data_IF_926473948297
#
_entry.id   IF_926473948297
#
_cell.length_a   1.000
_cell.length_b   1.000
_cell.length_c   1.000
_cell.angle_alpha   90.00
_cell.angle_beta   90.00
_cell.angle_gamma   90.00
#
_symmetry.space_group_name_H-M   'P 1'
#
loop_
_entity.id
_entity.type
_entity.pdbx_description
1 polymer ?
#
# COMPACT_ATOMS: atom_id res chain seq x y z
N UNK A 1 18.28 -3.99 18.98
CA UNK A 1 18.48 -4.08 17.70
C UNK A 1 17.77 -3.95 16.55
N UNK A 2 17.51 -3.05 15.06
CA UNK A 2 16.06 -2.80 14.23
C UNK A 2 16.76 -2.55 12.77
N UNK A 3 16.90 -2.56 11.70
CA UNK A 3 16.79 -2.21 10.94
C UNK A 3 15.97 -0.70 9.99
N UNK A 4 16.81 -0.03 9.01
CA UNK A 4 15.69 0.74 9.21
C UNK A 4 15.70 1.24 7.24
N UNK A 5 14.51 0.57 6.28
CA UNK A 5 14.55 1.01 5.15
C UNK A 5 13.70 1.74 4.40
N UNK A 6 14.60 2.65 3.44
CA UNK A 6 13.81 3.68 2.32
C UNK A 6 14.10 3.85 1.42
N UNK A 7 13.54 4.05 0.34
CA UNK A 7 14.45 4.92 -0.21
C UNK A 7 15.23 5.88 -0.04
N UNK A 8 16.64 5.66 -0.99
CA UNK A 8 17.81 7.02 -1.27
C UNK A 8 17.32 8.39 -1.42
N UNK A 9 15.57 8.46 -2.30
CA UNK A 9 15.45 9.71 -2.14
C UNK A 9 14.02 10.24 -2.46
N UNK A 10 13.30 10.62 -1.42
CA UNK A 10 12.12 10.84 -1.46
C UNK A 10 11.50 12.45 -1.72
N UNK A 11 11.35 12.65 -3.33
CA UNK A 11 10.79 14.18 -3.72
C UNK A 11 9.37 14.36 -3.59
N UNK A 12 8.85 15.31 -2.46
CA UNK A 12 7.61 16.05 -2.35
C UNK A 12 7.32 17.21 -2.87
N UNK A 13 6.02 17.06 -3.93
CA UNK A 13 5.80 18.82 -4.54
C UNK A 13 4.70 18.34 -5.40
N UNK A 14 4.35 19.51 -5.78
CA UNK A 14 3.14 19.77 -7.51
C UNK A 14 3.82 19.73 -8.09
N UNK A 15 3.94 18.90 -9.13
CA UNK A 15 4.62 19.54 -10.86
C UNK A 15 6.25 18.28 -10.56
N UNK A 16 6.43 17.94 -9.77
CA UNK A 16 7.63 17.16 -9.10
C UNK A 16 7.60 15.60 -10.15
N UNK A 17 6.37 15.54 -10.85
CA UNK A 17 6.58 14.10 -11.69
C UNK A 17 7.00 14.36 -13.15
N UNK A 18 6.92 15.96 -13.07
CA UNK A 18 7.74 16.37 -14.35
C UNK A 18 9.76 16.38 -14.64
N UNK A 19 9.93 16.46 -13.49
CA UNK A 19 11.34 16.16 -12.75
C UNK A 19 11.80 14.43 -13.39
N UNK A 20 10.99 13.83 -13.27
CA UNK A 20 11.31 12.13 -13.67
C UNK A 20 12.59 11.78 -14.43
N UNK A 21 12.59 12.91 -15.30
CA UNK A 21 14.33 12.30 -16.05
C UNK A 21 15.29 13.17 -15.91
N UNK A 22 15.10 13.72 -15.07
CA UNK A 22 16.59 14.17 -14.51
C UNK A 22 16.57 13.08 -13.35
N UNK A 23 15.88 12.71 -12.41
CA UNK A 23 16.12 11.41 -11.19
C UNK A 23 16.35 9.99 -12.00
N UNK A 24 16.12 9.88 -13.40
CA UNK A 24 16.18 9.02 -14.37
C UNK A 24 17.85 8.96 -14.54
N UNK A 25 17.66 10.08 -15.01
CA UNK A 25 19.90 10.14 -15.44
C UNK A 25 20.53 10.02 -14.13
N UNK A 26 20.53 10.24 -13.07
CA UNK A 26 21.06 10.40 -11.79
C UNK A 26 20.74 9.01 -10.98
N UNK A 27 20.06 8.41 -10.94
CA UNK A 27 19.32 7.16 -10.22
C UNK A 27 19.43 6.19 -10.78
N UNK A 28 18.95 6.13 -12.65
CA UNK A 28 18.56 5.30 -13.38
C UNK A 28 20.30 3.93 -14.22
N UNK A 29 19.72 3.46 -15.06
CA UNK A 29 20.50 2.97 -15.64
C UNK A 29 20.14 2.97 -17.32
N UNK A 30 20.15 3.92 -18.22
CA UNK A 30 20.23 3.86 -19.49
C UNK A 30 18.46 3.99 -19.80
N UNK A 31 18.11 3.10 -20.46
CA UNK A 31 16.17 3.23 -21.12
C UNK A 31 15.32 3.06 -19.95
N UNK A 32 14.52 3.94 -19.57
CA UNK A 32 13.46 3.60 -18.67
C UNK A 32 12.16 2.68 -19.27
N UNK A 33 11.69 1.61 -19.03
CA UNK A 33 9.96 1.06 -19.25
C UNK A 33 9.56 1.81 -18.15
N UNK A 34 8.63 2.37 -18.65
CA UNK A 34 7.23 2.81 -17.80
C UNK A 34 6.09 1.97 -17.50
N UNK A 35 5.64 1.57 -16.20
CA UNK A 35 4.31 0.54 -16.09
C UNK A 35 3.24 1.55 -15.68
N UNK A 36 2.61 1.80 -16.06
CA UNK A 36 1.40 2.53 -15.79
C UNK A 36 0.09 1.62 -15.41
N UNK A 37 -1.08 2.28 -15.46
CA UNK A 37 -2.29 1.64 -15.73
C UNK A 37 -3.23 2.07 -16.87
N UNK A 38 -4.00 1.56 -17.38
CA UNK A 38 -4.76 1.99 -18.52
C UNK A 38 -5.37 3.40 -18.85
N UNK A 39 -6.26 3.59 -17.66
CA UNK A 39 -6.89 4.50 -17.29
C UNK A 39 -5.75 5.89 -17.47
N UNK A 40 -4.69 5.59 -16.49
CA UNK A 40 -3.48 6.72 -16.38
C UNK A 40 -3.11 7.06 -17.98
N UNK A 41 -2.78 6.20 -18.55
CA UNK A 41 -2.54 6.23 -19.68
C UNK A 41 -3.43 7.14 -20.92
N UNK A 42 -4.60 6.70 -20.75
CA UNK A 42 -5.75 7.44 -21.50
C UNK A 42 -5.86 8.59 -21.37
N UNK A 43 -6.13 9.03 -19.93
CA UNK A 43 -6.33 10.27 -19.09
C UNK A 43 -5.40 11.03 -18.95
N UNK A 44 -4.35 11.05 -19.60
CA UNK A 44 -3.10 11.87 -20.01
C UNK A 44 -2.35 12.38 -18.28
N UNK A 45 -2.73 11.59 -17.21
CA UNK A 45 -2.33 11.89 -15.94
C UNK A 45 -0.55 11.39 -16.01
N UNK A 46 -0.52 10.49 -16.76
CA UNK A 46 0.71 10.24 -17.05
C UNK A 46 2.32 10.82 -17.75
N UNK A 47 1.63 11.22 -18.59
CA UNK A 47 1.88 12.80 -19.44
C UNK A 47 3.20 13.47 -18.87
N UNK A 48 3.18 13.98 -18.13
CA UNK A 48 4.55 14.99 -17.07
C UNK A 48 5.52 14.21 -17.28
N UNK A 49 5.39 12.40 -16.52
CA UNK A 49 6.74 11.56 -16.71
C UNK A 49 7.02 11.48 -17.84
N UNK A 50 6.11 11.01 -18.79
CA UNK A 50 6.51 10.57 -20.64
C UNK A 50 7.31 11.79 -20.90
N UNK A 51 7.11 12.59 -20.88
CA UNK A 51 7.63 13.93 -21.47
C UNK A 51 9.16 14.32 -21.12
N UNK A 52 8.94 14.17 -19.27
CA UNK A 52 10.53 14.29 -18.85
C UNK A 52 11.43 13.22 -19.41
N UNK A 53 10.76 12.35 -19.48
CA UNK A 53 11.77 10.81 -19.99
C UNK A 53 11.99 11.01 -21.25
N UNK A 54 11.47 11.77 -22.28
CA UNK A 54 11.22 12.06 -24.19
C UNK A 54 12.35 13.20 -24.16
N UNK A 55 12.38 14.19 -23.23
CA UNK A 55 13.18 15.39 -22.76
C UNK A 55 14.87 15.08 -22.59
N UNK A 56 14.53 14.08 -21.81
CA UNK A 56 15.72 13.24 -21.45
C UNK A 56 16.15 12.15 -22.51
N UNK A 57 15.90 12.01 -23.22
CA UNK A 57 16.27 10.93 -24.16
C UNK A 57 16.61 9.40 -23.52
N UNK A 58 15.43 9.14 -21.96
CA UNK A 58 15.82 8.26 -21.50
C UNK A 58 14.34 7.29 -21.72
N UNK A 59 13.16 7.71 -22.35
CA UNK A 59 11.78 6.67 -22.79
C UNK A 59 12.65 5.63 -23.63
N UNK A 60 12.37 4.49 -22.79
CA UNK A 60 12.08 3.05 -23.69
C UNK A 60 11.10 2.43 -24.46
N UNK A 61 10.36 2.24 -23.18
CA UNK A 61 8.79 1.53 -23.98
C UNK A 61 7.84 2.33 -22.59
N UNK A 62 6.50 1.65 -22.89
CA UNK A 62 5.30 2.07 -21.70
C UNK A 62 4.52 0.16 -21.66
N UNK A 63 4.77 0.26 -20.80
CA UNK A 63 3.33 -0.92 -20.66
C UNK A 63 2.62 -0.63 -19.85
N UNK A 64 1.15 -0.77 -20.07
CA UNK A 64 0.05 -0.03 -19.76
C UNK A 64 -1.17 -0.92 -19.45
N UNK A 65 -1.13 -2.12 -19.08
CA UNK A 65 -2.03 -3.27 -19.25
C UNK A 65 -1.82 -3.61 -17.87
N UNK A 66 -2.39 -2.98 -17.15
CA UNK A 66 -2.45 -3.53 -15.70
C UNK A 66 -3.67 -2.19 -15.31
N UNK A 67 -5.23 -3.54 -15.27
CA UNK A 67 -6.44 -3.11 -15.16
C UNK A 67 -7.24 -2.46 -14.21
N UNK A 68 -6.33 -3.42 -13.05
CA UNK A 68 -6.83 -3.68 -12.15
C UNK A 68 -5.60 -4.31 -11.38
N UNK A 69 -6.23 -5.42 -10.53
CA UNK A 69 -4.87 -6.27 -9.52
C UNK A 69 -4.09 -6.50 -10.52
N UNK A 70 -2.92 -6.90 -9.62
CA UNK A 70 -1.35 -6.98 -10.93
C UNK A 70 -1.53 -8.74 -10.53
N UNK A 71 -1.24 -9.12 -11.92
CA UNK A 71 -0.91 -10.53 -11.71
C UNK A 71 0.63 -10.91 -12.58
N UNK A 72 0.68 -12.41 -12.47
CA UNK A 72 2.04 -13.15 -13.04
C UNK A 72 1.96 -12.94 -14.23
N UNK A 73 1.28 -12.51 -14.99
CA UNK A 73 0.95 -12.74 -16.70
C UNK A 73 1.62 -11.01 -16.85
N UNK A 74 1.08 -9.87 -16.05
CA UNK A 74 2.05 -8.69 -16.37
C UNK A 74 2.57 -8.53 -15.79
N UNK A 75 3.45 -9.59 -15.00
CA UNK A 75 4.95 -8.82 -14.60
C UNK A 75 5.99 -9.56 -15.98
N UNK A 76 5.22 -10.69 -16.44
CA UNK A 76 6.03 -11.75 -17.52
C UNK A 76 5.74 -10.87 -19.25
N UNK A 77 4.70 -10.25 -19.26
CA UNK A 77 4.61 -9.14 -20.63
C UNK A 77 5.49 -7.69 -20.39
N UNK A 78 5.57 -7.40 -18.68
CA UNK A 78 6.18 -6.44 -18.56
C UNK A 78 7.76 -6.60 -19.04
N UNK A 79 7.85 -7.61 -18.23
CA UNK A 79 9.56 -8.58 -18.53
C UNK A 79 9.81 -8.44 -19.98
N UNK A 80 9.23 -9.39 -20.50
CA UNK A 80 9.54 -9.59 -22.24
C UNK A 80 9.69 -8.44 -22.95
N UNK A 81 8.86 -7.11 -22.32
CA UNK A 81 9.09 -5.93 -22.98
C UNK A 81 10.41 -5.19 -22.54
N UNK A 82 10.69 -5.27 -21.53
CA UNK A 82 11.79 -4.54 -20.74
C UNK A 82 13.33 -5.13 -21.17
N UNK A 83 13.41 -6.31 -21.77
CA UNK A 83 14.12 -7.23 -22.51
C UNK A 83 14.39 -7.10 -23.62
N UNK A 84 13.01 -6.77 -24.49
CA UNK A 84 13.22 -6.05 -25.88
C UNK A 84 13.68 -4.84 -26.36
N UNK A 85 13.35 -3.96 -25.46
CA UNK A 85 13.68 -2.93 -25.40
C UNK A 85 15.03 -2.17 -25.00
N UNK A 86 15.53 -3.60 -24.21
CA UNK A 86 17.02 -2.86 -23.83
C UNK A 86 16.98 -1.95 -22.72
N UNK A 87 15.72 -1.82 -21.97
CA UNK A 87 15.88 -1.35 -20.83
C UNK A 87 17.03 -0.99 -19.40
N UNK A 88 17.31 0.00 -18.91
CA UNK A 88 18.14 -0.61 -17.37
C UNK A 88 17.28 0.02 -16.39
N UNK A 89 15.95 0.46 -16.59
CA UNK A 89 15.43 1.46 -15.76
C UNK A 89 14.06 1.10 -15.61
N UNK A 90 13.46 1.35 -14.23
CA UNK A 90 11.90 0.87 -14.17
C UNK A 90 11.37 2.31 -13.76
N UNK A 91 10.34 3.12 -14.38
CA UNK A 91 9.00 4.04 -13.86
C UNK A 91 7.99 3.98 -13.34
N UNK A 92 7.53 3.32 -12.64
CA UNK A 92 6.10 3.00 -11.80
C UNK A 92 5.46 4.15 -11.65
N UNK A 93 4.41 4.55 -12.76
CA UNK A 93 3.59 5.85 -12.44
C UNK A 93 2.16 4.74 -12.21
N UNK A 94 1.94 5.12 -11.10
CA UNK A 94 -0.01 4.80 -10.82
C UNK A 94 0.20 4.47 -9.53
N UNK A 95 -1.10 3.74 -8.98
CA UNK A 95 -1.29 3.46 -7.59
C UNK A 95 -0.18 1.60 -7.30
N UNK A 96 -0.80 0.90 -6.28
CA UNK A 96 0.16 -0.19 -5.93
C UNK A 96 0.28 -0.94 -7.17
N UNK A 97 -0.24 -1.41 -7.84
CA UNK A 97 -0.55 -2.49 -8.77
C UNK A 97 0.71 -1.98 -9.85
N UNK A 98 0.89 -1.05 -10.41
CA UNK A 98 1.58 -0.67 -11.19
C UNK A 98 3.38 -1.10 -10.46
N UNK A 99 3.21 -0.39 -9.15
CA UNK A 99 4.56 -0.28 -8.58
C UNK A 99 4.88 -1.84 -8.17
N UNK A 100 3.93 -2.85 -8.21
CA UNK A 100 4.33 -3.88 -7.43
C UNK A 100 5.03 -4.69 -8.80
N UNK A 101 4.36 -4.66 -10.04
CA UNK A 101 4.41 -5.02 -11.31
C UNK A 101 5.95 -4.75 -11.22
N UNK A 102 6.20 -3.65 -11.20
CA UNK A 102 7.92 -2.80 -11.69
C UNK A 102 8.56 -3.02 -10.73
N UNK A 103 8.62 -3.63 -9.52
CA UNK A 103 9.27 -4.40 -8.26
C UNK A 103 9.27 -5.88 -9.00
N UNK A 104 8.48 -6.75 -8.78
CA UNK A 104 8.57 -7.67 -9.44
C UNK A 104 9.09 -7.88 -11.06
N UNK A 105 9.13 -6.85 -11.95
CA UNK A 105 9.80 -7.13 -13.38
C UNK A 105 11.65 -6.70 -12.26
N UNK A 106 11.85 -5.82 -11.95
CA UNK A 106 12.88 -5.95 -11.40
C UNK A 106 13.96 -6.55 -11.02
N UNK A 107 12.89 -7.43 -9.94
CA UNK A 107 13.20 -8.82 -9.57
C UNK A 107 13.71 -9.83 -10.52
N UNK A 108 13.01 -10.01 -11.22
CA UNK A 108 12.65 -11.36 -12.20
C UNK A 108 13.33 -11.38 -13.18
N UNK A 109 14.26 -9.56 -13.67
CA UNK A 109 15.39 -9.44 -14.53
C UNK A 109 16.43 -9.48 -13.93
N UNK A 110 16.74 -9.87 -12.53
CA UNK A 110 18.08 -9.89 -12.09
C UNK A 110 18.56 -11.21 -11.75
N UNK A 111 17.50 -12.48 -11.07
CA UNK A 111 17.04 -13.50 -10.24
C UNK A 111 16.64 -14.41 -11.34
N UNK A 112 16.00 -14.32 -12.38
CA UNK A 112 15.05 -15.53 -12.79
C UNK A 112 13.66 -15.79 -12.69
N UNK A 113 13.46 -16.78 -13.29
CA UNK A 113 12.41 -17.57 -12.32
C UNK A 113 11.09 -17.13 -12.11
N UNK A 114 10.74 -17.63 -11.35
CA UNK A 114 8.83 -16.76 -11.02
C UNK A 114 9.02 -16.00 -9.87
N UNK A 115 7.70 -15.38 -10.22
CA UNK A 115 7.19 -14.58 -8.22
C UNK A 115 7.28 -15.47 -7.63
N UNK A 116 6.91 -16.94 -7.56
CA UNK A 116 6.69 -17.43 -6.82
C UNK A 116 7.47 -18.40 -5.79
N UNK A 117 8.82 -18.11 -6.86
CA UNK A 117 9.66 -18.93 -6.27
C UNK A 117 10.46 -17.69 -5.21
N UNK A 118 10.12 -16.62 -4.92
CA UNK A 118 10.37 -15.61 -3.81
C UNK A 118 9.62 -15.35 -2.91
N UNK A 119 8.67 -16.01 -2.92
CA UNK A 119 7.64 -15.89 -2.24
C UNK A 119 7.68 -15.79 -0.64
N UNK A 120 7.52 -14.99 0.45
CA UNK A 120 8.10 -14.54 1.99
C UNK A 120 9.17 -13.84 1.84
N UNK A 121 9.79 -13.94 3.27
CA UNK A 121 10.37 -13.15 3.20
C UNK A 121 12.32 -13.43 2.93
N UNK A 122 12.37 -12.31 2.64
CA UNK A 122 13.89 -12.62 2.45
C UNK A 122 14.22 -13.23 1.65
N UNK A 123 13.85 -13.97 0.48
CA UNK A 123 14.05 -14.80 -0.08
C UNK A 123 14.79 -14.61 -1.48
N UNK A 124 14.84 -12.85 -1.85
CA UNK A 124 15.52 -12.31 -3.28
C UNK A 124 16.88 -12.38 -2.87
N UNK A 125 17.78 -13.32 -3.92
CA UNK A 125 18.92 -13.66 -3.81
C UNK A 125 19.62 -11.97 -4.06
N UNK A 126 20.05 -11.53 -5.23
CA UNK A 126 20.47 -10.29 -5.18
C UNK A 126 19.49 -8.78 -5.78
N UNK A 127 20.14 -7.64 -5.84
CA UNK A 127 19.33 -6.48 -5.79
C UNK A 127 18.79 -6.63 -7.63
N UNK A 128 17.60 -6.08 -8.17
CA UNK A 128 17.22 -5.61 -9.61
C UNK A 128 17.77 -4.14 -9.86
N UNK A 129 17.06 -4.08 -11.05
CA UNK A 129 17.34 -2.68 -11.68
C UNK A 129 16.60 -1.50 -11.01
N UNK A 130 17.15 -0.11 -11.02
CA UNK A 130 16.31 0.75 -9.96
C UNK A 130 15.37 1.42 -10.56
N UNK A 131 14.58 1.29 -9.45
CA UNK A 131 12.92 1.83 -9.86
C UNK A 131 12.99 3.07 -8.98
N UNK A 132 12.35 3.82 -9.98
CA UNK A 132 11.31 5.36 -9.67
C UNK A 132 9.82 5.27 -9.41
N UNK A 133 9.74 5.20 -8.43
CA UNK A 133 8.00 4.85 -8.11
C UNK A 133 7.45 6.22 -7.88
N UNK A 134 6.48 6.60 -8.44
CA UNK A 134 5.57 7.60 -8.90
C UNK A 134 4.16 7.33 -8.23
N UNK A 135 3.69 7.38 -6.92
CA UNK A 135 2.47 6.97 -6.90
C UNK A 135 1.31 7.87 -7.56
N UNK A 136 0.14 7.32 -7.78
CA UNK A 136 -0.80 8.58 -8.13
C UNK A 136 -2.35 8.60 -7.39
N UNK A 137 -1.96 7.61 -5.92
CA UNK A 137 -2.70 7.10 -4.90
C UNK A 137 -2.45 7.48 -3.51
N UNK A 138 -3.29 7.84 -2.00
CA UNK A 138 -2.68 8.08 -1.19
C UNK A 138 -3.16 6.84 -0.41
N UNK A 139 -2.40 5.82 -0.23
CA UNK A 139 -2.75 4.85 -0.09
C UNK A 139 -1.89 3.62 0.26
N UNK A 140 -1.32 2.85 -0.75
CA UNK A 140 -0.66 1.94 -0.59
C UNK A 140 0.86 1.30 0.00
N UNK A 141 1.27 3.02 -0.12
CA UNK A 141 2.99 2.98 0.31
C UNK A 141 3.59 2.27 -0.44
N UNK A 142 3.74 1.41 -1.51
CA UNK A 142 4.38 0.83 -2.36
C UNK A 142 5.53 1.68 -2.93
N UNK A 143 5.35 2.61 -2.65
CA UNK A 143 6.50 3.55 -3.34
C UNK A 143 7.82 3.49 -2.38
N UNK A 144 7.43 3.71 -1.15
CA UNK A 144 8.86 2.75 -0.21
C UNK A 144 8.46 1.92 0.83
N UNK A 145 8.07 1.16 0.25
CA UNK A 145 8.16 -0.26 0.82
C UNK A 145 8.69 -1.30 -0.04
N UNK A 146 9.18 -2.41 0.99
CA UNK A 146 9.59 -3.84 0.16
C UNK A 146 9.36 -4.54 0.03
N UNK A 147 7.81 -4.40 -0.45
CA UNK A 147 6.93 -5.35 -0.68
C UNK A 147 6.39 -5.38 -1.61
N UNK A 148 6.20 -6.67 -2.62
CA UNK A 148 5.30 -6.76 -3.71
C UNK A 148 4.51 -7.69 -3.54
N UNK A 149 3.33 -8.19 -3.77
CA UNK A 149 2.09 -8.63 -3.85
C UNK A 149 1.35 -8.43 -5.33
N UNK A 150 1.65 -10.12 -5.68
CA UNK A 150 1.50 -10.62 -7.56
C UNK A 150 0.63 -11.63 -7.02
N UNK A 151 -1.10 -11.40 -7.64
CA UNK A 151 -2.21 -12.29 -8.32
C UNK A 151 -1.16 -13.74 -9.17
N UNK A 152 -1.37 -14.87 -8.85
CA UNK A 152 -1.12 -15.35 -9.50
C UNK A 152 -2.27 -16.13 -10.22
N UNK A 153 -2.47 -16.44 -11.33
CA UNK A 153 -3.71 -16.31 -11.88
C UNK A 153 -4.12 -17.91 -12.17
N UNK A 154 -2.91 -18.86 -12.21
CA UNK A 154 -3.32 -20.36 -12.19
C UNK A 154 -4.02 -20.46 -11.00
N UNK A 155 -3.47 -20.28 -9.75
CA UNK A 155 -3.74 -21.22 -8.60
C UNK A 155 -4.81 -19.65 -7.58
N UNK A 156 -5.37 -18.65 -8.42
CA UNK A 156 -6.04 -17.30 -7.52
C UNK A 156 -5.43 -17.02 -6.18
N UNK A 157 -4.12 -17.19 -6.25
CA UNK A 157 -3.43 -17.06 -4.97
C UNK A 157 -2.56 -15.68 -4.84
N UNK A 158 -2.42 -14.63 -3.86
CA UNK A 158 -1.76 -13.69 -3.74
C UNK A 158 -0.37 -13.89 -3.10
N UNK A 159 0.68 -13.98 -3.93
CA UNK A 159 2.04 -14.09 -3.53
C UNK A 159 2.44 -13.12 -3.14
N UNK A 160 2.98 -13.13 -2.00
CA UNK A 160 3.94 -11.84 -1.01
C UNK A 160 5.28 -11.94 -1.20
N UNK A 161 6.11 -11.02 -1.99
CA UNK A 161 7.25 -10.97 -1.52
C UNK A 161 7.61 -9.92 -0.62
N UNK A 162 8.46 -10.10 0.12
CA UNK A 162 9.16 -8.83 0.85
C UNK A 162 10.74 -8.74 0.64
N UNK A 163 11.28 -7.77 0.28
CA UNK A 163 12.50 -8.00 0.22
C UNK A 163 13.21 -6.61 0.32
N UNK A 164 14.27 -6.08 1.31
CA UNK A 164 14.96 -4.48 1.13
C UNK A 164 15.21 -4.39 -0.29
N UNK A 165 15.62 -5.21 -1.22
CA UNK A 165 15.82 -5.05 -2.64
C UNK A 165 14.62 -4.74 -3.59
N UNK A 166 13.72 -4.73 -3.06
CA UNK A 166 12.22 -4.56 -3.68
C UNK A 166 11.75 -2.43 -3.11
N UNK A 167 12.47 -2.32 -2.64
CA UNK A 167 12.41 -0.51 -2.28
C UNK A 167 12.85 0.30 -3.57
N UNK A 168 12.41 0.73 -3.87
CA UNK A 168 12.35 1.63 -4.73
C UNK A 168 13.31 2.51 -4.81
N UNK A 169 14.34 2.84 -5.58
CA UNK A 169 15.31 4.24 -5.79
C UNK A 169 15.38 5.02 -5.31
N UNK A 170 14.28 5.95 -5.82
CA UNK A 170 13.65 7.63 -5.75
C UNK A 170 11.95 7.19 -5.55
N UNK A 171 11.52 7.75 -4.67
CA UNK A 171 10.00 7.72 -4.50
C UNK A 171 9.67 9.42 -4.89
N UNK A 172 9.15 9.64 -5.80
CA UNK A 172 8.24 10.85 -6.23
C UNK A 172 7.02 11.96 -6.15
N UNK A 173 7.04 12.04 -5.16
CA UNK A 173 4.84 12.21 -4.80
C UNK A 173 4.32 13.46 -5.01
N UNK A 174 3.71 13.51 -6.25
CA UNK A 174 3.39 14.51 -6.86
C UNK A 174 1.86 14.86 -6.67
N UNK A 175 1.13 15.45 -5.52
CA UNK A 175 0.05 15.63 -5.09
C UNK A 175 -1.20 15.94 -6.64
N UNK A 176 -0.94 16.51 -7.69
CA UNK A 176 -1.27 16.71 -8.48
C UNK A 176 -1.89 15.68 -9.19
N UNK A 177 -1.22 14.71 -9.14
CA UNK A 177 -1.29 13.17 -9.47
C UNK A 177 -2.40 12.43 -8.99
N UNK A 178 -2.86 12.98 -7.71
CA UNK A 178 -3.80 12.05 -7.14
C UNK A 178 -5.62 13.26 -7.10
N UNK A 179 -5.22 14.47 -7.69
CA UNK A 179 -6.58 15.18 -8.29
C UNK A 179 -7.47 13.83 -9.75
N UNK A 180 -8.27 14.06 -9.37
CA UNK A 180 -9.46 13.36 -10.36
C UNK A 180 -9.38 11.54 -10.16
N UNK A 181 -9.26 11.39 -8.42
CA UNK A 181 -9.32 10.30 -7.73
C UNK A 181 -10.99 10.28 -7.67
N UNK A 182 -11.79 9.40 -8.23
CA UNK A 182 -13.22 8.73 -7.97
C UNK A 182 -13.17 8.76 -5.96
N UNK A 183 -14.43 9.80 -5.74
CA UNK A 183 -14.46 8.88 -4.14
C UNK A 183 -14.43 8.41 -3.23
N UNK A 184 -14.93 7.12 -3.98
CA UNK A 184 -15.16 5.37 -3.46
C UNK A 184 -13.11 5.01 -3.75
N UNK A 185 -12.39 5.68 -5.10
CA UNK A 185 -10.91 5.46 -4.51
C UNK A 185 -10.43 6.15 -3.70
N UNK A 186 -10.70 7.57 -3.66
CA UNK A 186 -9.95 7.68 -1.95
C UNK A 186 -10.45 7.66 -1.23
N UNK A 187 -11.68 6.97 -0.58
CA UNK A 187 -12.12 6.24 0.51
C UNK A 187 -11.40 4.67 0.69
N UNK A 188 -11.69 4.20 -0.02
CA UNK A 188 -11.04 2.89 -0.11
C UNK A 188 -9.31 2.93 -0.07
N UNK A 189 -8.55 3.91 -0.68
CA UNK A 189 -7.07 4.12 -0.41
C UNK A 189 -6.45 4.77 0.87
N UNK A 190 -7.24 5.43 1.24
CA UNK A 190 -6.94 6.35 2.23
C UNK A 190 -7.52 5.69 3.75
N UNK A 191 -8.24 4.63 3.73
CA UNK A 191 -8.52 3.86 4.68
C UNK A 191 -7.35 3.01 4.87
N UNK A 192 -6.90 2.28 4.00
CA UNK A 192 -6.15 1.35 3.80
C UNK A 192 -4.79 2.29 4.38
N UNK A 193 -4.55 3.07 3.92
CA UNK A 193 -3.41 4.25 4.29
C UNK A 193 -3.38 4.39 6.17
N UNK A 194 -5.03 5.00 6.54
CA UNK A 194 -5.14 4.72 7.33
C UNK A 194 -4.82 3.31 8.16
N UNK A 195 -5.10 2.29 8.14
CA UNK A 195 -5.15 0.93 8.35
C UNK A 195 -4.12 0.28 8.97
N UNK A 196 -2.67 1.30 7.84
CA UNK A 196 -1.27 0.85 7.71
C UNK A 196 -0.59 1.66 8.90
N UNK A 197 -1.17 3.20 9.38
CA UNK A 197 -1.05 3.90 10.11
C UNK A 197 -0.85 3.07 11.48
N UNK A 198 -2.40 2.66 11.37
CA UNK A 198 -3.07 2.02 13.12
C UNK A 198 -2.40 0.87 13.17
N UNK A 199 -2.09 -0.53 12.48
CA UNK A 199 -1.28 -1.09 12.70
C UNK A 199 0.19 -1.30 12.71
N UNK A 200 0.95 -0.41 11.80
CA UNK A 200 1.96 -0.22 12.44
C UNK A 200 2.86 0.25 13.75
N UNK A 201 1.75 1.16 14.28
CA UNK A 201 1.86 1.79 15.54
C UNK A 201 1.83 0.69 16.50
N UNK A 202 1.10 -0.32 16.05
CA UNK A 202 0.33 -1.30 17.12
C UNK A 202 1.14 -2.62 17.19
N UNK A 203 1.33 -2.64 15.78
CA UNK A 203 2.28 -4.23 15.71
C UNK A 203 3.37 -4.09 16.95
N UNK A 204 3.50 -5.63 17.20
CA UNK A 204 4.67 -6.25 17.84
C UNK A 204 6.21 -5.53 17.95
N UNK A 205 6.52 -5.13 16.11
CA UNK A 205 7.57 -5.00 15.51
C UNK A 205 7.67 -3.56 15.73
N UNK A 206 6.86 -2.89 16.37
CA UNK A 206 6.81 -1.41 16.29
C UNK A 206 8.36 -0.82 17.15
N UNK A 207 8.46 -0.13 16.43
CA UNK A 207 10.12 0.98 17.05
C UNK A 207 9.62 2.57 17.57
N UNK A 208 10.40 3.41 18.30
CA UNK A 208 9.73 4.57 18.73
C UNK A 208 9.62 5.15 17.61
N UNK A 209 10.47 5.13 16.26
CA UNK A 209 10.54 5.77 14.95
C UNK A 209 9.31 5.63 13.98
N UNK A 210 9.01 4.31 14.19
CA UNK A 210 7.54 4.03 13.25
C UNK A 210 6.49 4.69 14.01
N UNK A 211 6.37 4.15 15.11
CA UNK A 211 5.41 4.85 15.96
C UNK A 211 5.04 6.53 15.55
N UNK A 212 6.41 7.11 15.43
CA UNK A 212 6.58 8.61 15.42
C UNK A 212 5.95 8.92 14.27
N UNK A 213 5.94 7.81 13.14
CA UNK A 213 5.68 8.17 11.80
C UNK A 213 4.02 7.79 11.23
N UNK A 214 3.61 7.18 12.11
CA UNK A 214 2.14 6.38 12.62
C UNK A 214 1.56 7.32 12.81
N UNK A 215 1.98 7.88 14.16
CA UNK A 215 0.76 8.86 14.77
C UNK A 215 0.76 10.43 14.09
N UNK A 216 1.63 10.62 13.07
CA UNK A 216 1.83 11.89 12.05
C UNK A 216 0.19 11.12 10.93
N UNK A 217 0.67 10.27 9.93
CA UNK A 217 0.00 9.46 9.32
C UNK A 217 -1.29 9.25 9.58
N UNK A 218 -1.63 8.78 10.85
CA UNK A 218 -2.79 8.96 11.65
C UNK A 218 -3.75 10.40 11.56
N UNK A 219 -3.47 10.92 12.13
CA UNK A 219 -3.73 12.85 12.51
C UNK A 219 -3.82 13.31 11.35
N UNK A 220 -3.02 12.92 9.96
CA UNK A 220 -3.16 14.00 9.34
C UNK A 220 -4.56 12.96 8.04
N UNK A 221 -4.34 11.70 8.11
CA UNK A 221 -5.84 11.16 7.51
C UNK A 221 -7.33 11.43 8.43
N UNK A 222 -6.98 11.24 9.53
CA UNK A 222 -8.59 11.20 10.23
C UNK A 222 -8.98 13.04 9.84
N UNK A 223 -7.99 13.35 9.76
CA UNK A 223 -8.45 15.30 9.54
C UNK A 223 -8.87 15.25 8.00
N UNK A 224 -7.88 15.05 7.12
CA UNK A 224 -7.80 15.97 5.55
C UNK A 224 -8.89 14.41 5.05
N UNK A 225 -8.93 12.99 5.34
CA UNK A 225 -9.37 12.34 4.55
C UNK A 225 -10.92 12.87 4.35
N UNK A 226 -11.60 13.15 5.08
CA UNK A 226 -13.20 13.38 4.89
C UNK A 226 -12.98 14.61 3.77
N UNK A 227 -12.12 15.86 4.17
CA UNK A 227 -12.29 16.62 3.23
C UNK A 227 -11.54 16.19 1.43
N UNK A 228 -10.90 15.37 1.27
CA UNK A 228 -10.41 14.96 0.55
C UNK A 228 -11.37 14.16 -0.89
N UNK A 229 -12.57 13.41 0.21
CA UNK A 229 -13.54 12.42 -0.25
C UNK A 229 -14.50 13.37 -0.68
N UNK A 230 -14.94 14.56 0.05
CA UNK A 230 -15.86 15.64 0.04
C UNK A 230 -15.78 16.49 -1.37
N UNK A 231 -14.44 16.78 -1.29
CA UNK A 231 -13.80 17.69 -2.24
C UNK A 231 -12.62 17.23 -3.05
N UNK A 232 -13.08 16.47 -4.04
CA UNK A 232 -11.82 16.19 -4.82
C UNK A 232 -10.70 17.11 -5.37
N UNK A 233 -10.86 17.69 -5.42
CA UNK A 233 -9.43 19.24 -6.13
C UNK A 233 -8.98 20.00 -4.89
N UNK A 234 -9.91 19.63 -3.24
CA UNK A 234 -8.85 20.36 -2.59
C UNK A 234 -7.03 20.36 -2.31
N UNK A 235 -6.87 21.44 -3.15
CA UNK A 235 -5.24 20.86 -2.97
C UNK A 235 -4.13 20.49 -1.73
N UNK A 236 -4.73 21.36 -0.60
CA UNK A 236 -4.30 20.71 1.24
C UNK A 236 -4.86 19.38 1.80
N UNK A 237 -5.79 19.19 1.22
CA UNK A 237 -6.32 17.45 1.07
C UNK A 237 -5.59 16.78 0.53
N UNK A 238 -5.44 16.40 -0.81
CA UNK A 238 -4.81 15.95 -1.71
C UNK A 238 -3.50 15.74 -1.23
N UNK A 239 -2.85 17.07 -0.84
CA UNK A 239 -1.29 16.65 -0.26
C UNK A 239 -1.29 16.19 1.08
N UNK A 240 -1.99 16.25 2.04
CA UNK A 240 -1.60 15.97 3.11
C UNK A 240 -2.45 13.84 2.96
N UNK A 241 -3.00 13.96 2.53
CA UNK A 241 -3.38 12.81 2.00
C UNK A 241 -2.40 12.19 1.45
N UNK A 242 -1.92 12.21 0.70
CA UNK A 242 -0.60 11.95 -0.04
C UNK A 242 0.74 11.85 1.11
N UNK A 243 0.66 12.71 1.61
CA UNK A 243 2.35 12.64 3.25
C UNK A 243 1.75 11.57 4.03
N UNK A 244 0.07 11.39 4.49
CA UNK A 244 -0.12 10.67 4.78
C UNK A 244 -0.26 8.91 4.74
N UNK A 245 -0.23 9.48 3.73
CA UNK A 245 0.07 7.49 2.97
C UNK A 245 1.73 7.30 2.88
N UNK A 246 2.62 8.56 2.81
CA UNK A 246 3.91 8.14 2.71
C UNK A 246 4.81 7.92 4.26
N UNK A 247 4.00 8.64 5.36
CA UNK A 247 4.65 8.23 6.48
C UNK A 247 4.01 6.92 7.02
N UNK A 248 2.65 6.55 6.47
CA UNK A 248 2.59 5.32 6.78
C UNK A 248 2.99 4.30 6.27
N UNK A 249 3.47 4.82 5.34
CA UNK A 249 3.92 3.59 4.00
C UNK A 249 5.68 3.10 4.99
N UNK A 250 5.98 4.44 5.27
CA UNK A 250 7.51 4.41 6.04
C UNK A 250 7.23 3.69 7.21
N UNK A 251 5.98 3.91 7.99
CA UNK A 251 6.26 2.72 9.69
C UNK A 251 5.74 1.38 9.22
N UNK A 252 4.79 1.13 7.72
CA UNK A 252 4.50 -0.07 7.81
C UNK A 252 6.12 -1.22 7.88
N UNK A 253 6.82 -0.74 6.36
CA UNK A 253 8.21 -1.06 5.85
C UNK A 253 9.06 -1.42 7.16
N UNK A 254 9.09 -0.65 8.14
CA UNK A 254 10.12 -1.14 9.21
C UNK A 254 9.23 -1.44 10.35
N UNK A 255 8.13 -2.31 10.11
CA UNK A 255 7.21 -2.85 11.37
C UNK A 255 6.34 -3.59 11.09
N UNK A 256 6.32 -3.51 10.19
CA UNK A 256 5.13 -4.72 9.52
C UNK A 256 3.29 -3.94 9.69
N UNK A 257 2.85 -4.58 9.15
CA UNK A 257 1.19 -4.76 9.16
C UNK A 257 1.28 -5.94 10.12
N UNK A 258 -0.04 -5.84 10.52
CA UNK A 258 -0.68 -6.69 11.45
C UNK A 258 -2.24 -7.77 10.95
N UNK A 259 -3.22 -7.70 11.97
CA UNK A 259 -4.37 -8.49 11.96
C UNK A 259 -5.10 -8.67 10.69
N UNK A 260 -5.23 -7.30 10.54
CA UNK A 260 -6.23 -6.42 9.55
C UNK A 260 -5.81 -6.94 7.96
N UNK A 261 -4.89 -6.90 8.03
CA UNK A 261 -3.77 -6.71 6.26
C UNK A 261 -3.46 -8.43 6.51
N UNK A 262 -3.76 -9.27 7.42
CA UNK A 262 -3.41 -10.88 7.08
C UNK A 262 -5.03 -11.77 7.29
N UNK A 263 -6.28 -10.63 7.32
CA UNK A 263 -7.42 -11.37 7.20
C UNK A 263 -8.21 -10.64 5.76
N UNK A 264 -7.32 -9.49 5.24
CA UNK A 264 -8.13 -8.79 4.17
C UNK A 264 -7.18 -9.63 2.91
N UNK A 265 -5.82 -9.76 3.01
CA UNK A 265 -5.42 -10.60 1.67
C UNK A 265 -6.25 -11.93 1.11
N UNK A 266 -6.85 -13.09 2.08
CA UNK A 266 -7.54 -14.37 1.65
C UNK A 266 -9.32 -13.48 1.14
N UNK A 267 -9.46 -12.71 1.83
CA UNK A 267 -10.67 -11.96 1.04
C UNK A 267 -10.51 -11.20 0.11
N UNK A 268 -9.72 -10.25 0.26
CA UNK A 268 -9.96 -9.80 -1.89
C UNK A 268 -9.47 -10.52 -2.74
N UNK A 269 -8.66 -12.23 -2.70
CA UNK A 269 -8.28 -13.16 -3.59
C UNK A 269 -9.22 -13.66 -3.48
N UNK A 270 -10.15 -14.19 -2.38
CA UNK A 270 -11.33 -15.55 -2.86
C UNK A 270 -12.34 -14.57 -3.51
N UNK A 271 -12.58 -13.26 -3.47
CA UNK A 271 -14.01 -12.71 -3.85
C UNK A 271 -13.79 -11.43 -4.49
N UNK A 272 -12.67 -11.41 -4.68
CA UNK A 272 -12.66 -10.25 -5.79
C UNK A 272 -12.80 -8.86 -5.64
N UNK A 273 -12.65 -8.38 -3.84
CA UNK A 273 -12.87 -7.27 -3.35
C UNK A 273 -11.66 -6.65 -3.41
N UNK A 274 -11.68 -5.06 -3.96
CA UNK A 274 -10.50 -4.79 -4.10
C UNK A 274 -9.31 -4.74 -2.44
N UNK A 275 -8.34 -4.35 -2.58
CA UNK A 275 -7.39 -4.50 -1.66
C UNK A 275 -7.90 -3.67 -0.27
N UNK A 276 -8.00 -1.99 -0.48
CA UNK A 276 -8.31 -1.44 0.60
C UNK A 276 -9.55 -1.03 1.11
N UNK A 277 -10.51 -1.76 0.45
CA UNK A 277 -12.20 -2.65 0.69
C UNK A 277 -11.61 -3.18 1.60
N UNK A 278 -11.25 -4.59 1.64
CA UNK A 278 -10.79 -5.60 2.25
C UNK A 278 -10.60 -5.41 3.50
N UNK A 279 -9.53 -4.28 3.25
CA UNK A 279 -9.22 -3.74 4.53
C UNK A 279 -9.85 -3.03 5.78
N UNK A 280 -10.52 -1.83 4.71
CA UNK A 280 -11.64 -1.03 5.45
C UNK A 280 -13.11 -1.62 6.10
N UNK A 281 -13.37 -2.79 5.84
CA UNK A 281 -14.60 -3.75 6.20
C UNK A 281 -14.02 -4.48 7.39
N UNK A 282 -13.01 -4.66 7.26
CA UNK A 282 -12.21 -5.72 8.66
C UNK A 282 -11.71 -4.39 9.55
N UNK A 283 -11.67 -3.66 9.41
CA UNK A 283 -10.63 -2.64 10.37
C UNK A 283 -11.38 -2.35 12.00
N UNK A 284 -12.92 -2.20 11.70
CA UNK A 284 -13.66 -1.79 13.04
C UNK A 284 -13.94 -3.25 13.75
N UNK A 285 -13.84 -4.02 13.30
CA UNK A 285 -13.60 -5.07 14.12
C UNK A 285 -12.60 -5.66 14.66
N UNK A 286 -11.75 -5.25 13.87
CA UNK A 286 -9.92 -6.27 14.54
C UNK A 286 -9.74 -5.14 15.31
N UNK A 287 -10.25 -3.94 14.95
CA UNK A 287 -9.38 -2.58 16.18
C UNK A 287 -10.06 -2.60 17.53
N UNK A 288 -11.49 -3.44 17.60
CA UNK A 288 -12.26 -3.39 18.58
C UNK A 288 -11.51 -4.69 19.57
N UNK A 289 -11.26 -5.85 18.50
CA UNK A 289 -10.60 -6.88 19.21
C UNK A 289 -9.18 -6.83 19.54
N UNK A 290 -8.31 -5.98 19.29
CA UNK A 290 -6.54 -5.14 19.52
C UNK A 290 -6.58 -4.19 20.50
N UNK A 291 -7.69 -3.67 20.80
CA UNK A 291 -7.50 -2.56 21.75
C UNK A 291 -6.82 -2.85 23.18
N UNK A 292 -7.45 -3.63 24.01
CA UNK A 292 -6.81 -4.43 24.94
C UNK A 292 -5.77 -5.02 25.34
N UNK A 293 -4.95 -5.31 23.73
CA UNK A 293 -3.53 -5.31 23.89
C UNK A 293 -2.28 -4.20 23.66
N UNK A 294 -2.75 -3.58 23.59
CA UNK A 294 -1.86 -1.98 23.76
C UNK A 294 -2.85 -0.96 23.85
N UNK A 295 -3.36 -0.99 24.56
CA UNK A 295 -4.19 0.30 25.28
C UNK A 295 -3.28 1.81 25.19
N UNK A 296 -2.18 1.86 25.81
CA UNK A 296 -1.63 3.01 25.14
C UNK A 296 -1.32 3.26 24.13
N UNK A 297 -0.70 2.76 23.23
CA UNK A 297 -0.52 2.88 21.92
C UNK A 297 -1.85 3.43 21.02
N UNK A 298 -2.45 2.62 21.36
CA UNK A 298 -3.74 2.74 20.81
C UNK A 298 -4.56 4.51 21.32
N UNK A 299 -4.24 4.93 22.26
CA UNK A 299 -4.33 5.91 23.24
C UNK A 299 -3.75 6.99 22.41
N UNK A 300 -2.63 6.43 22.50
CA UNK A 300 -1.68 7.91 21.40
C UNK A 300 -2.26 8.08 19.78
N UNK A 301 -2.59 7.14 19.70
CA UNK A 301 -3.24 7.45 17.95
C UNK A 301 -4.65 7.85 18.54
N UNK A 302 -5.27 7.50 19.41
CA UNK A 302 -6.60 8.60 18.97
C UNK A 302 -6.25 9.85 19.37
N UNK A 303 -5.35 10.12 20.22
CA UNK A 303 -4.81 11.57 20.57
C UNK A 303 -4.12 12.59 19.19
N UNK A 304 -3.33 11.88 18.48
CA UNK A 304 -3.37 12.40 17.15
C UNK A 304 -4.35 12.22 15.94
N UNK A 305 -5.38 11.44 16.32
CA UNK A 305 -6.59 11.57 15.69
C UNK A 305 -7.60 12.63 16.04
N UNK A 306 -7.29 13.40 16.79
CA UNK A 306 -7.99 14.37 18.04
C UNK A 306 -8.86 13.93 19.12
N UNK A 307 -8.86 12.62 19.59
CA UNK A 307 -9.14 12.25 20.86
C UNK A 307 -8.98 13.22 21.66
N UNK A 308 -10.18 13.84 23.01
CA UNK A 308 -9.67 13.74 24.06
C UNK A 308 -8.96 13.29 24.91
N UNK A 309 -8.04 13.26 25.50
CA UNK A 309 -7.56 12.43 27.02
C UNK A 309 -8.76 11.63 27.70
N UNK A 310 -9.01 10.62 28.00
CA UNK A 310 -9.97 10.36 29.18
C UNK A 310 -9.29 9.38 29.96
N UNK A 311 -9.60 9.41 31.58
CA UNK A 311 -9.48 8.82 32.50
C UNK A 311 -8.27 7.76 32.67
N UNK A 312 -8.44 6.57 31.82
CA UNK A 312 -7.65 5.80 31.48
C UNK A 312 -7.05 5.61 29.84
N UNK A 313 -6.01 4.68 29.73
CA UNK A 313 -5.35 4.75 28.47
C UNK A 313 -6.35 4.28 27.28
N UNK A 314 -7.05 3.00 27.72
CA UNK A 314 -8.50 2.29 27.08
C UNK A 314 -9.47 3.16 27.00
N UNK A 315 -9.88 4.27 27.59
CA UNK A 315 -10.90 4.67 27.74
C UNK A 315 -10.33 5.96 26.35
N UNK A 316 -9.38 6.32 26.68
CA UNK A 316 -8.57 7.53 25.26
C UNK A 316 -9.05 6.41 23.95
N UNK A 317 -8.04 5.49 24.18
CA UNK A 317 -8.54 4.12 22.85
C UNK A 317 -9.48 4.11 22.14
N UNK A 318 -10.83 3.88 23.23
CA UNK A 318 -12.51 3.56 22.60
C UNK A 318 -12.81 5.07 22.02
N UNK A 319 -12.23 6.07 22.61
CA UNK A 319 -12.86 7.66 21.98
C UNK A 319 -12.08 7.42 20.00
N UNK A 320 -11.00 6.91 20.44
CA UNK A 320 -10.09 6.94 18.95
C UNK A 320 -11.30 5.69 17.89
N UNK A 321 -11.52 4.91 18.83
CA UNK A 321 -12.04 3.76 18.20
C UNK A 321 -13.64 4.18 17.24
N UNK A 322 -14.37 4.96 18.21
CA UNK A 322 -15.22 5.62 18.28
C UNK A 322 -14.84 7.13 16.78
N UNK A 323 -13.89 7.46 16.24
CA UNK A 323 -13.04 8.44 15.15
C UNK A 323 -13.19 7.51 14.10
N UNK A 324 -12.54 6.55 14.26
CA UNK A 324 -12.49 5.62 12.92
C UNK A 324 -13.75 5.01 12.38
N UNK A 325 -14.83 4.75 13.58
CA UNK A 325 -15.99 4.05 13.20
C UNK A 325 -16.70 5.33 12.53
N UNK A 326 -16.73 6.61 12.81
CA UNK A 326 -17.43 7.85 12.11
C UNK A 326 -16.97 8.02 10.55
N UNK A 327 -15.42 7.69 10.62
CA UNK A 327 -14.14 7.79 9.22
C UNK A 327 -15.19 6.96 7.84
N UNK A 328 -15.05 5.38 8.77
CA UNK A 328 -15.75 4.40 7.87
C UNK A 328 -17.06 5.33 7.34
N UNK A 329 -17.91 5.24 8.27
CA UNK A 329 -19.46 5.34 7.96
C UNK A 329 -19.49 6.92 7.16
N UNK A 330 -18.72 7.68 7.12
CA UNK A 330 -18.44 9.03 6.72
C UNK A 330 -18.52 8.95 5.10
N UNK A 331 -17.03 7.97 5.17
CA UNK A 331 -17.00 7.87 3.86
C UNK A 331 -16.93 6.16 2.69
N UNK A 332 -18.65 6.08 3.34
CA UNK A 332 -19.44 5.31 2.74
C UNK A 332 -19.02 3.87 2.59
N UNK A 333 -17.96 3.22 3.32
CA UNK A 333 -17.13 2.20 3.35
C UNK A 333 -18.46 0.82 3.59
N UNK A 334 -18.17 0.41 2.04
CA UNK A 334 -19.67 -0.56 2.29
C UNK A 334 -19.30 -1.80 3.79
N UNK A 335 -19.93 -2.67 4.21
CA UNK A 335 -20.07 -3.54 5.34
C UNK A 335 -19.96 -5.16 4.74
N UNK A 336 -18.95 -5.61 5.21
CA UNK A 336 -19.15 -6.70 4.75
C UNK A 336 -20.27 -7.97 4.10
N UNK A 337 -21.13 -7.74 4.85
CA UNK A 337 -22.47 -8.70 4.40
C UNK A 337 -23.02 -7.64 3.32
N UNK A 338 -22.71 -6.26 2.82
CA UNK A 338 -23.25 -5.71 1.73
C UNK A 338 -22.38 -6.78 0.46
N UNK A 339 -21.30 -6.88 0.52
CA UNK A 339 -20.47 -7.24 -0.35
C UNK A 339 -20.46 -8.56 -0.60
N UNK A 340 -20.50 -9.85 0.15
CA UNK A 340 -20.87 -10.66 0.35
C UNK A 340 -21.67 -11.54 1.22
N UNK A 341 -22.60 -13.09 0.90
CA UNK A 341 -23.69 -13.51 1.58
C UNK A 341 -23.00 -14.28 2.71
N UNK A 342 -23.32 -14.88 3.50
CA UNK A 342 -23.07 -15.42 4.69
C UNK A 342 -22.56 -16.96 4.38
N UNK A 343 -23.20 -17.56 3.47
CA UNK A 343 -23.15 -19.25 2.79
C UNK A 343 -21.76 -18.71 2.03
N UNK A 344 -21.48 -17.97 1.05
CA UNK A 344 -20.43 -17.47 0.78
C UNK A 344 -18.86 -17.19 1.29
N UNK A 345 -18.78 -16.96 2.38
CA UNK A 345 -18.07 -16.40 3.16
C UNK A 345 -17.59 -17.58 4.28
N UNK A 346 -19.09 -18.43 4.48
CA UNK A 346 -18.59 -19.80 5.29
C UNK A 346 -18.35 -21.19 4.43
N UNK A 347 -18.44 -20.88 3.54
CA UNK A 347 -17.64 -21.89 2.37
C UNK A 347 -16.53 -21.51 1.87
N UNK A 348 -15.60 -20.61 2.20
CA UNK A 348 -14.52 -20.14 2.49
C UNK A 348 -13.34 -19.87 3.79
N UNK A 349 -14.14 -19.98 4.35
CA UNK A 349 -13.86 -19.41 6.26
C UNK A 349 -12.69 -20.06 6.27
N UNK A 350 -12.37 -21.57 6.57
CA UNK A 350 -11.52 -22.17 7.05
C UNK A 350 -10.14 -22.08 6.22
N UNK A 351 -10.21 -21.99 4.85
CA UNK A 351 -9.15 -21.17 3.97
C UNK A 351 -8.34 -20.01 3.74
N UNK A 352 -9.55 -19.13 4.24
CA UNK A 352 -8.58 -17.95 4.94
C UNK A 352 -8.45 -17.69 6.08
N UNK A 353 -8.88 -18.38 7.26
CA UNK A 353 -8.23 -18.92 8.33
C UNK A 353 -6.70 -18.89 8.30
N UNK A 354 -6.54 -19.78 7.59
CA UNK A 354 -4.88 -21.02 7.43
C UNK A 354 -4.61 -19.96 6.87
N UNK A 355 -4.71 -19.35 5.50
CA UNK A 355 -4.14 -18.03 4.86
C UNK A 355 -3.80 -16.98 5.57
N UNK A 356 -4.16 -16.18 6.38
CA UNK A 356 -4.40 -15.28 7.02
C UNK A 356 -3.29 -15.85 8.26
N UNK A 357 -3.56 -16.65 9.01
CA UNK A 357 -2.41 -17.30 9.78
C UNK A 357 -0.78 -17.76 9.07
N UNK A 358 -0.87 -18.42 7.98
CA UNK A 358 0.21 -18.21 6.86
C UNK A 358 0.94 -17.26 6.53
N UNK A 359 0.03 -15.89 6.14
CA UNK A 359 1.38 -15.20 5.96
C UNK A 359 2.04 -14.47 6.95
N UNK A 360 2.19 -14.75 8.03
CA UNK A 360 2.65 -14.22 9.49
C UNK A 360 2.20 -12.69 10.00
N UNK A 361 1.26 -12.34 9.17
CA UNK A 361 0.85 -10.79 9.62
C UNK A 361 -0.11 -11.03 11.27
N UNK A 362 -0.86 -11.61 11.02
CA UNK A 362 -1.79 -11.99 12.52
C UNK A 362 -0.67 -12.02 13.92
N UNK A 363 0.27 -12.63 13.72
CA UNK A 363 1.85 -12.46 14.62
C UNK A 363 2.20 -11.33 14.94
N UNK A 364 2.09 -10.41 14.34
CA UNK A 364 2.46 -9.32 14.62
C UNK A 364 1.36 -7.95 15.44
N UNK A 365 -0.12 -8.85 15.90
CA UNK A 365 -1.06 -7.92 16.44
C UNK A 365 -0.57 -7.93 17.86
N UNK A 366 -1.29 -6.72 18.23
CA UNK A 366 -0.89 -6.38 19.89
C UNK A 366 -1.63 -7.68 20.81
N UNK A 367 -2.64 -8.19 20.69
CA UNK A 367 -3.70 -8.62 20.55
C UNK A 367 -3.18 -10.10 19.92
N UNK A 368 -2.82 -11.18 20.50
CA UNK A 368 -3.30 -12.51 19.95
C UNK A 368 -4.04 -13.09 19.81
N UNK A 369 -4.35 -13.86 18.24
CA UNK A 369 -5.89 -14.33 18.11
C UNK A 369 -5.49 -15.48 17.80
N UNK A 370 -5.98 -16.49 18.18
CA UNK A 370 -6.51 -18.05 17.82
C UNK A 370 -7.29 -18.10 16.41
N UNK A 371 -7.08 -19.18 15.80
CA UNK A 371 -7.56 -19.38 14.21
C UNK A 371 -9.13 -19.34 14.46
N UNK A 372 -9.32 -19.76 15.64
CA UNK A 372 -11.12 -19.48 15.68
C UNK A 372 -11.53 -17.94 16.50
N UNK A 373 -10.92 -17.43 16.72
CA UNK A 373 -10.73 -16.02 16.98
C UNK A 373 -11.12 -15.32 15.93
N UNK A 374 -10.20 -15.81 14.87
CA UNK A 374 -10.21 -15.36 13.10
C UNK A 374 -11.34 -15.88 12.90
N UNK A 375 -11.55 -16.74 12.74
CA UNK A 375 -12.97 -17.22 12.13
C UNK A 375 -14.28 -16.00 12.67
N UNK A 376 -13.74 -15.88 13.93
CA UNK A 376 -15.32 -15.36 14.65
C UNK A 376 -15.13 -13.46 14.13
N UNK A 377 -14.57 -12.89 13.98
CA UNK A 377 -13.86 -11.56 13.56
C UNK A 377 -14.48 -11.47 12.21
#
# INVERSE_FOLDING_TARGET
MWNWFSPKGIVFGEGKAASTGLFARQWGRGRALVITGPFLRRSGVVEPVLQSLREAGLLGAVFSDIPSEPTDRHVREALGLFRRERCGTIVACGGGGPIDVAKAVSLLDANGGAVRDYAGVGRVPHPGVPIIAIPTTAGSGSEVSGTTIITEEAAHEKLLVISMYLVPEIAILDPLLTYGMPPALTAATGVDALTHAIESCVSRKATKLTIDFSLRAAGRLARFLPVAFASPDDAEARRECLLGSLEAGIAFTNSSVALVHGMARPLGAKFGIPHGVSNAVLLEAIMRFSLPGAPERYARLAEAMGAVPAGTPLETARAGFGIVSRLVRELHIPRLRDLLSREALDAQLDAMVREAVASGSPANNPRQASPEEIASL
#
